data_IF_623237411926
#
_entry.id   IF_623237411926
#
_cell.length_a   1.000
_cell.length_b   1.000
_cell.length_c   1.000
_cell.angle_alpha   90.00
_cell.angle_beta   90.00
_cell.angle_gamma   90.00
#
_symmetry.space_group_name_H-M   'P 1'
#
loop_
_entity.id
_entity.type
_entity.pdbx_description
1 polymer ?
#
# COMPACT_ATOMS: atom_id res chain seq x y z
N UNK A 1 -9.49 16.43 11.02
CA UNK A 1 -8.87 16.78 9.90
C UNK A 1 -10.12 16.81 8.71
N UNK A 2 -9.43 17.92 7.87
CA UNK A 2 -10.21 17.51 6.59
C UNK A 2 -9.51 15.73 5.79
N UNK A 3 -10.50 15.50 4.92
CA UNK A 3 -10.23 14.36 4.13
C UNK A 3 -8.88 14.59 3.55
N UNK A 4 -8.40 15.26 2.65
CA UNK A 4 -7.54 15.51 1.73
C UNK A 4 -6.36 15.30 2.38
N UNK A 5 -5.84 15.78 3.82
CA UNK A 5 -4.79 16.17 4.41
C UNK A 5 -4.86 15.19 5.03
N UNK A 6 -5.57 13.96 5.45
CA UNK A 6 -4.32 12.80 5.68
C UNK A 6 -4.12 11.82 4.52
N UNK A 7 -4.56 11.74 3.32
CA UNK A 7 -3.91 11.53 2.28
C UNK A 7 -2.84 12.04 1.91
N UNK A 8 -2.47 13.79 1.80
CA UNK A 8 -1.43 14.24 1.64
C UNK A 8 0.04 13.81 2.68
N UNK A 9 -0.62 13.88 3.87
CA UNK A 9 0.55 13.25 4.87
C UNK A 9 0.42 12.28 4.77
N UNK A 10 0.23 10.98 4.55
CA UNK A 10 0.08 9.79 4.27
C UNK A 10 1.53 9.46 3.03
N UNK A 11 0.80 10.50 2.13
CA UNK A 11 1.79 10.27 0.80
C UNK A 11 3.30 11.35 1.10
N UNK A 12 3.40 12.05 1.79
CA UNK A 12 4.38 12.77 2.03
C UNK A 12 5.45 11.74 3.08
N UNK A 13 4.47 11.31 4.39
CA UNK A 13 5.77 10.28 5.24
C UNK A 13 5.90 9.49 4.42
N UNK A 14 5.23 8.63 3.27
CA UNK A 14 5.50 7.59 2.73
C UNK A 14 6.87 7.27 1.72
N UNK A 15 6.62 8.98 0.91
CA UNK A 15 8.21 9.48 0.33
C UNK A 15 9.31 9.21 0.57
N UNK A 16 9.41 9.42 2.23
CA UNK A 16 10.59 9.84 2.95
C UNK A 16 11.17 8.38 3.05
N UNK A 17 10.26 6.64 2.90
CA UNK A 17 11.10 5.70 2.52
C UNK A 17 11.24 5.03 1.43
N UNK A 18 10.33 5.49 0.29
CA UNK A 18 10.27 5.03 -1.14
C UNK A 18 10.32 6.48 -1.67
N UNK A 19 11.26 6.59 -2.64
CA UNK A 19 11.24 8.04 -3.49
C UNK A 19 10.91 7.62 -4.72
N UNK A 20 11.43 6.74 -5.18
CA UNK A 20 11.41 5.67 -6.77
C UNK A 20 10.31 5.05 -6.95
N UNK A 21 10.35 5.06 -8.48
CA UNK A 21 8.95 3.87 -9.04
C UNK A 21 9.31 2.92 -8.39
N UNK A 22 10.69 2.04 -8.97
CA UNK A 22 11.11 1.12 -8.68
C UNK A 22 11.34 0.59 -6.80
N UNK A 23 11.91 1.67 -6.04
CA UNK A 23 11.55 0.86 -4.67
C UNK A 23 10.11 0.74 -4.10
N UNK A 24 9.11 1.37 -4.61
CA UNK A 24 7.75 1.55 -4.35
C UNK A 24 7.37 -0.38 -5.02
N UNK A 25 7.93 -0.95 -6.12
CA UNK A 25 7.59 -2.22 -6.70
C UNK A 25 8.24 -3.52 -5.95
N UNK A 26 9.44 -2.65 -5.55
CA UNK A 26 10.59 -3.65 -4.56
C UNK A 26 10.13 -3.74 -3.13
N UNK A 27 9.21 -3.06 -2.76
CA UNK A 27 8.52 -2.34 -1.72
C UNK A 27 7.02 -3.53 -1.32
N UNK A 28 6.75 -3.56 -2.47
CA UNK A 28 5.24 -4.34 -2.92
C UNK A 28 5.62 -5.73 -2.65
N UNK A 29 7.27 -6.52 -2.98
CA UNK A 29 7.46 -7.70 -2.92
C UNK A 29 8.45 -7.80 -1.54
N UNK A 30 8.79 -7.35 -1.24
CA UNK A 30 9.26 -7.36 -0.04
C UNK A 30 8.16 -7.72 1.37
N UNK A 31 7.04 -6.57 0.78
CA UNK A 31 6.56 -6.72 2.43
C UNK A 31 5.39 -8.10 2.18
N UNK A 32 4.81 -8.62 0.82
CA UNK A 32 4.77 -9.87 0.42
C UNK A 32 5.30 -11.19 1.23
N UNK A 33 6.81 -10.76 0.91
CA UNK A 33 7.68 -12.09 1.26
C UNK A 33 7.99 -11.94 2.74
N UNK A 34 8.10 -10.76 3.63
CA UNK A 34 7.83 -10.38 4.92
C UNK A 34 7.50 -11.40 6.35
N UNK A 35 7.83 -12.14 6.99
CA UNK A 35 6.93 -12.67 8.24
C UNK A 35 6.42 -11.05 8.74
N UNK A 36 7.65 -10.37 9.09
CA UNK A 36 7.31 -9.49 9.83
C UNK A 36 7.61 -8.19 9.51
N UNK A 37 7.01 -6.61 9.60
CA UNK A 37 7.23 -5.59 9.29
C UNK A 37 8.75 -4.96 9.38
N UNK A 38 9.30 -5.79 10.69
CA UNK A 38 11.16 -4.88 10.57
C UNK A 38 11.99 -5.58 9.42
N UNK A 39 11.33 -6.80 8.51
CA UNK A 39 12.39 -7.28 7.52
C UNK A 39 11.90 -7.03 6.34
N UNK A 40 10.85 -5.70 5.76
CA UNK A 40 11.09 -5.22 5.09
C UNK A 40 12.16 -4.02 4.55
N UNK A 41 12.76 -4.20 3.62
CA UNK A 41 13.55 -3.67 2.85
C UNK A 41 13.30 -1.57 2.63
N UNK A 42 13.12 -1.48 3.89
CA UNK A 42 12.92 0.19 4.16
C UNK A 42 13.46 1.12 5.25
N UNK A 43 13.47 2.35 5.09
CA UNK A 43 13.69 3.23 6.57
C UNK A 43 12.56 2.72 7.43
N UNK A 44 12.64 2.27 8.62
CA UNK A 44 11.52 1.94 9.72
C UNK A 44 11.19 3.61 10.30
N UNK A 45 11.87 4.41 10.08
CA UNK A 45 10.93 5.49 10.53
C UNK A 45 9.77 6.37 10.31
N UNK A 46 9.65 6.45 8.91
CA UNK A 46 8.42 6.93 8.31
C UNK A 46 7.37 5.68 8.14
N UNK A 47 7.73 4.40 8.44
CA UNK A 47 7.05 3.40 8.31
C UNK A 47 6.04 3.43 9.53
N UNK A 48 7.19 3.64 10.64
CA UNK A 48 6.59 3.62 12.41
C UNK A 48 5.62 5.09 12.20
N UNK A 49 5.93 6.27 11.62
CA UNK A 49 4.88 7.22 11.80
C UNK A 49 3.65 6.65 10.87
N UNK A 50 3.45 6.30 9.96
CA UNK A 50 2.61 5.42 9.04
C UNK A 50 1.46 4.47 10.04
N UNK A 51 2.15 3.75 10.89
CA UNK A 51 1.69 2.84 11.95
C UNK A 51 1.31 3.61 12.92
N UNK A 52 1.63 4.79 13.38
CA UNK A 52 1.49 5.87 14.43
C UNK A 52 -0.30 6.48 13.64
N UNK A 53 -0.32 7.06 13.19
CA UNK A 53 -1.16 7.22 12.06
C UNK A 53 -2.30 6.67 12.26
N UNK A 54 -1.91 5.28 11.37
CA UNK A 54 -3.26 4.32 11.60
C UNK A 54 -3.80 3.57 12.82
N UNK A 55 -3.29 4.37 14.12
CA UNK A 55 -4.05 3.67 15.48
C UNK A 55 -5.24 4.72 16.05
N UNK A 56 -5.03 5.74 15.05
CA UNK A 56 -6.66 6.85 15.36
C UNK A 56 -7.39 6.48 14.53
N UNK A 57 -8.87 5.91 15.43
CA UNK A 57 -9.92 5.46 14.75
C UNK A 57 -10.73 6.41 13.62
N UNK A 58 -10.34 7.44 13.76
CA UNK A 58 -11.14 8.07 12.46
C UNK A 58 -9.86 8.44 11.05
N UNK A 59 -8.64 8.27 11.27
CA UNK A 59 -7.54 8.00 10.94
C UNK A 59 -8.09 6.37 9.75
N UNK A 60 -8.14 5.15 10.52
CA UNK A 60 -8.15 4.14 10.36
C UNK A 60 -9.76 4.23 9.44
N UNK A 61 -10.52 4.75 9.33
CA UNK A 61 -12.16 4.95 8.92
C UNK A 61 -12.17 5.56 7.29
N UNK A 62 -10.88 6.28 7.02
CA UNK A 62 -10.16 7.03 6.43
C UNK A 62 -9.08 6.65 5.18
N UNK A 63 -8.49 5.91 5.94
CA UNK A 63 -7.06 5.00 5.12
C UNK A 63 -8.38 3.78 4.52
N UNK A 64 -8.90 3.34 5.17
CA UNK A 64 -10.08 2.08 4.57
C UNK A 64 -10.60 2.94 3.30
N UNK A 65 -11.11 3.89 3.49
CA UNK A 65 -11.58 4.59 2.24
C UNK A 65 -10.91 4.63 1.47
N UNK A 66 -9.97 5.07 1.36
CA UNK A 66 -8.84 5.01 -0.14
C UNK A 66 -8.03 3.96 -0.39
N UNK A 67 -8.26 2.88 0.62
CA UNK A 67 -7.90 1.39 0.24
C UNK A 67 -8.61 1.04 -0.33
N UNK A 68 -10.17 1.37 -0.49
CA UNK A 68 -11.26 0.60 -0.87
C UNK A 68 -11.31 1.50 -2.93
N UNK A 69 -11.21 2.62 -2.49
CA UNK A 69 -11.20 3.36 -3.61
C UNK A 69 -9.97 2.73 -4.87
N UNK A 70 -8.17 2.28 -3.81
CA UNK A 70 -7.20 1.82 -4.82
C UNK A 70 -7.64 0.39 -5.43
N UNK A 71 -8.20 -0.03 -4.95
CA UNK A 71 -8.63 -1.68 -5.03
C UNK A 71 -9.53 -1.63 -6.30
N UNK A 72 -10.47 -0.22 -6.21
CA UNK A 72 -11.60 -0.60 -7.21
C UNK A 72 -10.83 -0.20 -8.77
N UNK A 73 -10.10 0.80 -8.43
CA UNK A 73 -9.22 1.16 -9.60
C UNK A 73 -8.15 0.29 -10.02
N UNK A 74 -7.45 -0.68 -9.53
CA UNK A 74 -6.39 -1.50 -9.80
C UNK A 74 -7.40 -2.63 -10.05
N UNK A 75 -8.36 -2.84 -9.93
CA UNK A 75 -9.33 -4.00 -10.37
C UNK A 75 -9.19 -3.70 -11.44
N UNK A 76 -9.58 -2.94 -12.36
CA UNK A 76 -9.67 -2.72 -14.01
C UNK A 76 -8.62 -2.92 -14.78
N UNK A 77 -7.09 -2.74 -14.35
CA UNK A 77 -6.07 -2.39 -15.15
C UNK A 77 -5.40 -3.67 -15.86
N UNK A 78 -5.91 -4.69 -15.35
CA UNK A 78 -5.39 -6.18 -15.53
C UNK A 78 -4.40 -6.60 -15.22
N UNK A 79 -3.01 -6.88 -15.93
CA UNK A 79 -2.25 -7.99 -15.20
C UNK A 79 -1.15 -6.64 -14.82
N UNK A 80 0.25 -7.88 -14.04
CA UNK A 80 1.01 -6.84 -13.14
C UNK A 80 1.63 -5.89 -14.46
N UNK A 81 2.35 -6.11 -15.44
CA UNK A 81 2.92 -4.81 -16.47
C UNK A 81 1.83 -3.41 -16.56
N UNK A 82 0.49 -3.75 -16.63
CA UNK A 82 -0.22 -2.65 -16.56
C UNK A 82 -0.28 -1.91 -15.41
N UNK A 83 -0.51 -3.20 -14.15
CA UNK A 83 -0.16 -2.34 -12.93
C UNK A 83 0.67 -1.21 -12.51
N UNK A 84 1.91 -2.13 -12.86
CA UNK A 84 3.12 -1.16 -12.92
C UNK A 84 3.19 -0.30 -14.17
N UNK A 85 2.88 -0.13 -14.62
CA UNK A 85 2.83 1.07 -15.74
C UNK A 85 1.65 2.31 -15.20
N UNK A 86 0.73 1.82 -14.23
CA UNK A 86 -0.28 2.49 -14.12
C UNK A 86 0.62 3.34 -12.51
N UNK A 87 1.27 2.34 -12.03
CA UNK A 87 2.25 2.99 -10.61
C UNK A 87 3.17 3.86 -11.64
N UNK A 88 3.69 3.81 -12.34
CA UNK A 88 4.71 4.78 -12.71
C UNK A 88 4.18 5.65 -13.21
N UNK A 89 2.81 6.06 -13.53
CA UNK A 89 2.50 7.38 -13.92
C UNK A 89 1.02 7.46 -12.95
N UNK A 90 0.80 7.38 -12.06
CA UNK A 90 0.07 7.42 -10.93
C UNK A 90 0.59 7.81 -9.72
N UNK A 91 1.37 8.21 -9.36
CA UNK A 91 2.13 8.16 -8.20
C UNK A 91 1.22 7.89 -6.88
N UNK A 92 0.68 9.32 -6.54
CA UNK A 92 -0.26 8.80 -5.50
C UNK A 92 -0.96 7.82 -5.44
N UNK A 93 -1.04 6.68 -6.17
CA UNK A 93 -2.64 5.58 -6.21
C UNK A 93 -1.17 4.50 -6.26
N UNK A 94 0.30 4.72 -6.55
CA UNK A 94 1.23 3.50 -5.98
C UNK A 94 1.60 4.10 -4.70
N UNK A 95 1.63 4.41 -4.22
CA UNK A 95 2.06 4.94 -2.75
C UNK A 95 0.87 4.56 -1.56
N UNK A 96 -0.58 5.01 -2.09
CA UNK A 96 -1.52 4.59 -1.34
C UNK A 96 -1.71 3.01 -1.61
N UNK A 97 -1.54 2.35 -2.11
CA UNK A 97 -1.59 1.06 -2.89
C UNK A 97 -0.71 0.33 -1.85
N UNK A 98 0.85 0.87 -1.65
CA UNK A 98 1.97 0.10 -0.73
C UNK A 98 1.44 0.84 1.26
N UNK A 99 1.09 1.52 1.38
CA UNK A 99 1.06 2.09 2.73
C UNK A 99 -0.69 1.04 3.17
N UNK A 100 -1.75 1.18 2.13
CA UNK A 100 -3.03 -0.24 2.61
C UNK A 100 -2.86 -1.23 2.47
N UNK A 101 -1.59 -2.13 1.74
CA UNK A 101 -1.35 -3.12 1.57
C UNK A 101 0.20 -3.38 2.91
N UNK A 102 0.84 -2.62 3.16
CA UNK A 102 1.78 -3.05 4.14
C UNK A 102 0.64 -3.30 5.76
N UNK A 103 0.01 -2.20 5.78
CA UNK A 103 -0.78 -1.84 7.01
C UNK A 103 -2.00 -3.15 6.91
N UNK A 104 -2.44 -3.86 5.93
CA UNK A 104 -3.29 -5.08 5.69
C UNK A 104 -2.66 -6.19 6.06
N UNK A 105 -0.83 -5.91 5.56
CA UNK A 105 -0.52 -7.63 5.29
C UNK A 105 -0.28 -7.91 6.73
N UNK A 106 0.09 -6.53 7.73
CA UNK A 106 0.54 -7.31 8.93
C UNK A 106 -0.27 -6.66 9.99
N UNK A 107 -1.65 -6.71 9.33
CA UNK A 107 -2.52 -6.25 10.57
C UNK A 107 -2.26 -5.12 11.05
N UNK A 108 -2.24 -3.84 10.93
CA UNK A 108 -2.57 -2.84 12.13
C UNK A 108 -3.81 -2.19 11.12
N UNK A 109 -4.75 -2.58 10.45
CA UNK A 109 -5.77 -1.74 10.31
C UNK A 109 -6.78 -3.00 10.52
N UNK A 110 -8.14 -1.92 11.35
CA UNK A 110 -9.32 -2.98 11.92
C UNK A 110 -10.15 -2.91 10.70
N UNK A 111 -10.88 -4.14 10.55
CA UNK A 111 -12.18 -3.70 10.10
C UNK A 111 -12.80 -4.94 10.00
N UNK A 112 -13.90 -5.08 10.57
CA UNK A 112 -14.70 -6.29 11.32
C UNK A 112 -15.42 -6.74 10.01
N UNK A 113 -15.92 -6.22 9.60
CA UNK A 113 -16.51 -6.77 8.08
C UNK A 113 -15.93 -6.94 7.06
N UNK A 114 -14.77 -6.08 6.59
CA UNK A 114 -14.20 -6.18 5.09
C UNK A 114 -12.54 -6.77 5.17
N UNK A 115 -12.28 -6.71 6.31
CA UNK A 115 -10.99 -7.10 6.30
C UNK A 115 -10.23 -8.02 5.42
N UNK A 116 -10.70 -9.00 5.46
CA UNK A 116 -10.28 -10.38 4.42
C UNK A 116 -10.31 -10.14 3.07
N UNK A 117 -11.56 -9.72 3.08
CA UNK A 117 -11.96 -9.34 1.45
C UNK A 117 -10.95 -8.42 0.65
N UNK A 118 -10.39 -7.40 1.58
CA UNK A 118 -9.54 -6.32 1.29
C UNK A 118 -8.32 -7.10 1.16
N UNK A 119 -8.27 -7.81 2.15
CA UNK A 119 -6.64 -8.07 2.23
C UNK A 119 -5.86 -8.90 0.81
N UNK A 120 -7.13 -10.02 1.07
CA UNK A 120 -7.19 -10.98 -0.62
C UNK A 120 -7.12 -10.24 -1.78
N UNK A 121 -7.60 -9.10 -1.92
CA UNK A 121 -7.77 -8.22 -3.13
C UNK A 121 -6.56 -7.24 -3.53
N UNK A 122 -5.71 -6.99 -2.23
CA UNK A 122 -4.31 -6.21 -2.16
C UNK A 122 -3.20 -7.35 -2.21
N UNK A 123 -2.98 -8.51 -1.71
CA UNK A 123 -2.52 -9.80 -2.18
C UNK A 123 -2.59 -10.16 -3.81
N UNK A 124 -3.76 -10.10 -4.15
CA UNK A 124 -4.05 -10.73 -5.48
C UNK A 124 -3.13 -9.83 -6.68
N UNK A 125 -3.10 -8.18 -6.18
CA UNK A 125 -2.26 -7.41 -7.22
C UNK A 125 -1.07 -7.49 -6.76
N UNK A 126 -0.60 -7.55 -5.61
CA UNK A 126 0.80 -8.04 -5.03
C UNK A 126 1.58 -8.93 -5.78
N UNK A 127 0.70 -9.98 -5.93
CA UNK A 127 1.29 -11.37 -6.78
C UNK A 127 1.40 -11.07 -8.42
N UNK A 128 0.49 -10.75 -8.59
CA UNK A 128 0.15 -9.74 -10.54
C UNK A 128 1.47 -8.80 -10.50
N UNK A 129 1.90 -8.01 -9.75
CA UNK A 129 3.12 -6.98 -9.63
C UNK A 129 4.63 -7.75 -9.47
N UNK A 130 4.50 -9.16 -8.57
CA UNK A 130 5.48 -9.62 -8.66
C UNK A 130 5.81 -10.90 -9.21
N UNK A 131 4.81 -11.24 -10.05
CA UNK A 131 5.24 -12.09 -11.38
C UNK A 131 5.62 -11.80 -12.82
N UNK A 132 5.10 -10.34 -12.49
CA UNK A 132 5.67 -9.34 -13.84
C UNK A 132 7.27 -9.00 -13.04
N UNK A 133 7.15 -8.66 -11.99
CA UNK A 133 8.95 -8.70 -11.84
C UNK A 133 9.94 -9.94 -12.27
N UNK A 134 9.56 -11.26 -11.49
CA UNK A 134 10.36 -12.30 -11.63
C UNK A 134 10.60 -12.63 -13.10
N UNK A 135 9.32 -12.39 -13.92
CA UNK A 135 9.70 -12.73 -15.31
C UNK A 135 10.01 -11.39 -16.50
N UNK A 136 11.04 -10.33 -15.55
CA UNK A 136 11.91 -9.29 -15.97
C UNK A 136 13.01 -9.15 -15.08
#
# INVERSE_FOLDING_TARGET
>A
MEPNNLKEELVSVFEKACSSHKERLDFICSVRESDTFSNVDVPLAPIKTIIEIAKNEENQTEILKLAIENIKTLSTVGSGQYIASHFSTHNEVAIIFCISYFLYHFNFLHDENKKQLLKRAFEAVAEKIADYLNEN
#
